data_IF_612044345544
#
_entry.id   IF_612044345544
#
_cell.length_a   1.000
_cell.length_b   1.000
_cell.length_c   1.000
_cell.angle_alpha   90.00
_cell.angle_beta   90.00
_cell.angle_gamma   90.00
#
_symmetry.space_group_name_H-M   'P 1'
#
loop_
_entity.id
_entity.type
_entity.pdbx_description
1 polymer ?
#
# COMPACT_ATOMS: atom_id res chain seq x y z
N UNK A 1 44.11 -62.96 -0.56
CA UNK A 1 42.66 -62.99 0.53
C UNK A 1 42.60 -62.22 1.45
N UNK A 2 41.67 -61.19 0.69
CA UNK A 2 40.29 -61.25 0.63
C UNK A 2 39.40 -61.33 1.82
N UNK A 3 39.01 -61.57 2.26
CA UNK A 3 37.80 -59.60 2.52
C UNK A 3 37.76 -59.17 3.82
N UNK A 4 37.10 -58.40 4.14
CA UNK A 4 35.79 -57.48 4.21
C UNK A 4 35.47 -56.18 4.71
N UNK A 5 35.58 -55.33 3.72
CA UNK A 5 35.49 -53.51 4.74
C UNK A 5 34.06 -53.47 4.69
N UNK A 6 33.45 -53.39 5.90
CA UNK A 6 32.18 -52.72 6.30
C UNK A 6 31.83 -51.52 5.54
N UNK A 7 31.63 -51.46 4.60
CA UNK A 7 31.04 -49.75 4.20
C UNK A 7 29.72 -49.62 4.66
N UNK A 8 29.60 -48.71 5.85
CA UNK A 8 28.06 -48.28 6.50
C UNK A 8 27.96 -47.50 5.67
N UNK A 9 26.70 -47.79 4.78
CA UNK A 9 25.52 -46.57 4.02
C UNK A 9 24.92 -46.03 4.71
N UNK A 10 25.36 -45.23 4.97
CA UNK A 10 24.03 -44.14 5.96
C UNK A 10 23.35 -43.86 5.45
N UNK A 11 22.49 -44.30 4.80
CA UNK A 11 21.49 -43.99 3.94
C UNK A 11 21.24 -42.25 3.67
N UNK A 12 20.93 -41.82 2.24
CA UNK A 12 20.51 -40.59 2.07
C UNK A 12 19.47 -40.02 2.54
N UNK A 13 19.89 -38.81 3.37
CA UNK A 13 18.48 -37.37 3.70
C UNK A 13 17.65 -37.15 2.53
N UNK A 14 16.52 -37.63 2.72
CA UNK A 14 15.44 -37.72 2.20
C UNK A 14 15.58 -35.68 1.80
N UNK A 15 15.81 -35.57 0.94
CA UNK A 15 15.42 -33.95 0.91
C UNK A 15 14.08 -33.95 0.50
N UNK A 16 12.85 -33.71 1.59
CA UNK A 16 11.54 -33.57 1.40
C UNK A 16 11.84 -32.06 0.67
N UNK A 17 11.09 -31.40 0.16
CA UNK A 17 10.90 -29.75 -0.07
C UNK A 17 10.05 -29.84 1.20
N UNK A 18 10.79 -28.75 1.89
CA UNK A 18 9.77 -27.97 3.34
C UNK A 18 8.62 -27.10 2.81
N UNK A 19 7.45 -27.62 2.42
CA UNK A 19 6.03 -27.41 1.47
C UNK A 19 6.09 -26.21 2.71
N UNK A 20 6.51 -25.22 3.27
CA UNK A 20 6.07 -24.44 4.13
C UNK A 20 5.13 -23.74 4.18
N UNK A 21 3.23 -24.30 4.57
CA UNK A 21 2.71 -24.04 4.17
C UNK A 21 2.37 -22.55 4.19
N UNK A 22 1.64 -21.98 2.96
CA UNK A 22 1.56 -20.85 2.46
C UNK A 22 0.86 -20.26 3.29
N UNK A 23 1.13 -18.75 4.15
CA UNK A 23 -0.13 -18.67 5.49
C UNK A 23 -1.23 -17.99 4.63
N UNK A 24 -2.63 -18.33 4.54
CA UNK A 24 -3.25 -17.58 4.82
C UNK A 24 -4.04 -15.97 4.67
N UNK A 25 -4.84 -15.54 4.19
CA UNK A 25 -5.23 -14.50 4.52
C UNK A 25 -5.21 -13.67 5.73
N UNK A 26 -6.57 -14.75 6.20
CA UNK A 26 -7.02 -14.93 7.03
C UNK A 26 -5.71 -15.25 8.73
N UNK A 27 -4.83 -15.81 8.31
CA UNK A 27 -3.48 -16.11 9.17
C UNK A 27 -2.92 -14.99 9.34
N UNK A 28 -2.30 -14.37 7.88
CA UNK A 28 -1.74 -13.25 8.47
C UNK A 28 -2.81 -11.84 9.48
N UNK A 29 -3.53 -12.02 8.66
CA UNK A 29 -4.57 -10.47 10.01
C UNK A 29 -4.30 -10.58 11.19
N UNK A 30 -4.23 -12.30 11.72
CA UNK A 30 -4.60 -12.44 13.03
C UNK A 30 -2.43 -12.21 13.97
N UNK A 31 -1.96 -12.62 12.78
CA UNK A 31 -0.60 -12.44 13.50
C UNK A 31 -0.37 -10.73 13.43
N UNK A 32 -1.08 -10.02 12.20
CA UNK A 32 -0.71 -8.69 12.56
C UNK A 32 -0.98 -8.34 13.56
N UNK A 33 -2.73 -9.02 13.64
CA UNK A 33 -3.08 -7.95 15.44
C UNK A 33 -2.47 -8.77 16.57
N UNK A 34 -1.90 -9.72 16.31
CA UNK A 34 -1.13 -10.16 17.63
C UNK A 34 0.14 -9.34 17.64
N UNK A 35 0.62 -9.22 16.74
CA UNK A 35 1.78 -8.48 17.04
C UNK A 35 1.58 -7.14 16.95
N UNK A 36 0.43 -6.30 16.84
CA UNK A 36 -0.22 -4.81 17.05
C UNK A 36 -0.10 -4.86 18.74
N UNK A 37 -0.79 -5.87 19.27
CA UNK A 37 -0.63 -6.16 20.55
C UNK A 37 0.50 -6.20 21.74
N UNK A 38 1.16 -6.72 20.91
CA UNK A 38 2.63 -6.74 21.71
C UNK A 38 3.61 -5.40 21.63
N UNK A 39 3.21 -4.30 20.42
CA UNK A 39 3.96 -3.29 20.23
C UNK A 39 3.69 -1.79 20.87
N UNK A 40 2.27 -2.47 21.85
CA UNK A 40 0.95 -1.40 22.46
C UNK A 40 0.43 -0.27 21.40
N UNK A 41 -0.74 0.11 21.88
CA UNK A 41 -1.71 1.24 21.42
C UNK A 41 -0.74 1.98 21.19
N UNK A 42 -0.01 2.16 19.62
CA UNK A 42 -0.11 3.86 18.88
C UNK A 42 -1.44 4.26 18.42
N UNK A 43 -1.96 5.66 19.52
CA UNK A 43 -3.09 6.43 18.42
C UNK A 43 -2.59 6.75 17.07
N UNK A 44 -3.10 6.30 15.93
CA UNK A 44 -2.72 6.51 14.90
C UNK A 44 -2.80 8.17 14.66
N UNK A 45 -1.70 9.03 14.19
CA UNK A 45 -1.66 10.42 13.34
C UNK A 45 -3.05 10.73 12.67
N UNK A 46 -3.79 11.84 12.93
CA UNK A 46 -4.25 12.53 11.89
C UNK A 46 -3.09 13.09 10.68
N UNK A 47 -4.00 13.37 9.26
CA UNK A 47 -3.16 13.89 8.03
C UNK A 47 -2.15 14.94 8.59
N UNK A 48 -2.52 16.10 9.51
CA UNK A 48 -2.45 17.24 9.55
C UNK A 48 -1.57 16.58 11.00
N UNK A 49 -2.03 16.61 12.21
CA UNK A 49 -1.09 16.42 13.12
C UNK A 49 0.47 15.80 12.50
N UNK A 50 0.44 14.92 11.29
CA UNK A 50 1.68 14.22 10.37
C UNK A 50 2.39 15.61 9.94
N UNK A 51 1.46 15.78 9.23
CA UNK A 51 2.31 17.15 8.39
C UNK A 51 3.09 18.14 9.39
N UNK A 52 2.09 18.48 10.45
CA UNK A 52 2.91 19.62 11.60
C UNK A 52 4.24 18.99 12.27
N UNK A 53 4.24 17.55 12.57
CA UNK A 53 5.43 16.75 13.36
C UNK A 53 6.47 16.98 12.15
N UNK A 54 6.13 16.38 11.18
CA UNK A 54 7.29 16.55 9.71
C UNK A 54 7.84 17.86 9.77
N UNK A 55 7.16 18.82 10.00
CA UNK A 55 7.71 20.47 9.88
C UNK A 55 8.50 20.93 11.11
N UNK A 56 8.27 20.34 11.46
CA UNK A 56 9.24 21.15 13.14
C UNK A 56 10.37 19.83 13.19
N UNK A 57 10.06 18.49 12.92
CA UNK A 57 11.38 17.78 13.50
C UNK A 57 12.63 17.61 12.23
N UNK A 58 12.58 18.63 11.45
CA UNK A 58 13.65 19.09 10.15
C UNK A 58 14.77 19.82 10.76
N UNK A 59 15.81 19.24 11.65
CA UNK A 59 16.64 19.26 12.08
C UNK A 59 17.73 18.51 11.36
N UNK A 60 19.06 19.12 10.65
CA UNK A 60 20.12 18.10 10.37
C UNK A 60 19.99 16.98 11.31
N UNK A 61 20.92 15.60 11.19
CA UNK A 61 21.80 15.21 11.65
C UNK A 61 23.40 15.97 12.30
N UNK A 62 23.56 16.90 11.62
CA UNK A 62 25.08 16.81 12.13
C UNK A 62 24.55 17.99 13.42
N UNK A 63 23.69 18.50 13.43
CA UNK A 63 23.19 19.90 14.40
C UNK A 63 22.66 19.08 15.65
N UNK A 64 21.94 17.82 15.19
CA UNK A 64 21.38 17.02 16.19
C UNK A 64 22.29 16.14 17.21
N UNK A 65 23.73 16.00 16.67
CA UNK A 65 24.90 15.40 17.09
C UNK A 65 25.53 16.04 17.67
N UNK A 66 25.88 17.51 17.32
CA UNK A 66 26.42 18.78 18.06
C UNK A 66 25.69 19.01 19.28
N UNK A 67 24.83 19.61 19.27
CA UNK A 67 23.37 19.90 20.28
C UNK A 67 23.46 18.31 21.49
N UNK A 68 23.67 17.08 21.32
CA UNK A 68 24.33 16.14 22.47
C UNK A 68 25.28 16.14 22.54
N UNK A 69 26.67 16.78 22.04
CA UNK A 69 27.80 16.72 22.72
C UNK A 69 27.61 18.29 23.71
N UNK A 70 26.82 19.04 23.59
CA UNK A 70 27.06 20.30 23.58
C UNK A 70 26.20 19.72 25.28
N UNK A 71 25.36 19.31 25.35
CA UNK A 71 24.33 18.27 26.83
C UNK A 71 25.54 18.00 27.50
N UNK A 72 26.04 16.64 26.62
CA UNK A 72 27.21 15.98 27.27
C UNK A 72 28.72 16.86 27.85
N UNK A 73 28.90 17.97 27.77
CA UNK A 73 30.15 18.65 27.92
C UNK A 73 29.90 19.40 28.71
N UNK A 74 28.40 19.92 29.62
CA UNK A 74 28.63 20.84 30.48
C UNK A 74 27.53 20.37 31.32
N UNK A 75 27.13 19.99 32.92
CA UNK A 75 26.23 18.91 33.41
C UNK A 75 25.38 20.16 33.58
N UNK A 76 25.12 21.58 33.93
CA UNK A 76 24.26 22.90 33.72
C UNK A 76 23.20 22.76 32.87
N UNK A 77 23.59 22.47 31.59
CA UNK A 77 22.93 22.22 30.35
C UNK A 77 21.91 20.93 30.42
N UNK A 78 22.92 19.39 30.78
CA UNK A 78 22.10 18.48 31.14
C UNK A 78 20.79 18.92 32.01
N UNK A 79 21.40 19.53 32.92
CA UNK A 79 20.37 19.29 34.09
C UNK A 79 19.32 20.49 33.65
N UNK A 80 19.91 21.84 33.25
CA UNK A 80 18.63 22.91 32.37
C UNK A 80 17.49 21.91 31.27
N UNK A 81 18.19 20.95 30.32
CA UNK A 81 17.83 20.30 29.56
C UNK A 81 16.89 19.30 30.20
N UNK A 82 16.98 18.85 31.10
CA UNK A 82 16.60 17.66 31.96
C UNK A 82 16.39 16.53 31.44
N UNK A 83 17.44 16.21 30.37
CA UNK A 83 17.87 14.92 29.27
C UNK A 83 19.39 14.98 29.85
N UNK A 84 19.66 13.93 30.58
CA UNK A 84 21.09 13.29 29.72
C UNK A 84 21.22 12.85 28.46
N UNK A 85 23.01 13.55 28.10
CA UNK A 85 23.10 13.29 26.39
C UNK A 85 23.11 11.71 26.26
N UNK A 86 23.40 10.55 27.05
CA UNK A 86 23.27 9.69 26.74
C UNK A 86 21.96 8.92 26.86
N UNK A 87 20.95 9.43 27.53
CA UNK A 87 19.64 9.23 27.34
C UNK A 87 18.82 9.43 25.65
N UNK A 88 19.36 11.12 25.22
CA UNK A 88 19.04 11.46 23.88
C UNK A 88 19.52 10.67 23.13
N UNK A 89 20.38 9.70 23.02
CA UNK A 89 21.47 9.48 22.43
C UNK A 89 20.88 7.84 22.01
N UNK A 90 20.12 7.55 23.02
CA UNK A 90 19.18 6.37 22.92
C UNK A 90 18.34 6.48 22.51
N UNK A 91 17.20 7.69 22.53
CA UNK A 91 16.15 8.06 21.94
C UNK A 91 16.39 7.86 20.48
N UNK A 92 17.31 8.47 19.93
CA UNK A 92 17.75 8.56 18.41
C UNK A 92 17.57 6.99 18.15
N UNK A 93 18.79 6.20 18.79
CA UNK A 93 18.93 4.80 18.68
C UNK A 93 17.79 3.90 18.59
N UNK A 94 16.84 4.20 19.39
CA UNK A 94 15.63 3.55 19.31
C UNK A 94 14.61 4.15 18.31
N UNK A 95 14.57 5.41 18.22
CA UNK A 95 13.71 5.77 16.71
C UNK A 95 14.56 5.16 15.52
N UNK A 96 15.28 4.98 15.21
CA UNK A 96 16.49 4.92 14.12
C UNK A 96 16.12 3.15 13.81
N UNK A 97 15.80 2.07 15.05
CA UNK A 97 15.43 0.80 15.33
C UNK A 97 13.92 1.13 14.74
N UNK A 98 12.74 1.76 14.73
CA UNK A 98 11.55 1.13 14.81
C UNK A 98 11.60 1.94 13.15
N UNK A 99 12.34 2.48 13.03
CA UNK A 99 12.34 3.71 11.59
C UNK A 99 12.73 1.95 10.34
N UNK A 100 13.78 1.14 10.89
CA UNK A 100 13.83 -0.09 9.88
C UNK A 100 12.61 -0.89 10.25
N UNK A 101 11.87 -1.01 11.35
CA UNK A 101 10.50 -1.80 11.29
C UNK A 101 9.58 -1.25 10.38
N UNK A 102 9.25 0.05 10.35
CA UNK A 102 8.38 0.89 9.83
C UNK A 102 8.82 -0.02 7.75
N UNK A 103 10.08 0.74 7.50
CA UNK A 103 10.67 -0.09 6.53
C UNK A 103 9.96 -1.04 5.91
N UNK A 104 10.31 -2.57 6.96
CA UNK A 104 10.22 -3.65 6.49
C UNK A 104 8.53 -3.76 6.34
N UNK A 105 7.17 -3.76 7.18
CA UNK A 105 6.17 -3.31 6.82
C UNK A 105 5.77 -2.49 5.63
N UNK A 106 6.48 -1.44 5.28
CA UNK A 106 6.40 -0.75 3.95
C UNK A 106 6.49 -1.19 2.63
N UNK A 107 7.53 -2.48 3.01
CA UNK A 107 7.82 -3.44 1.79
C UNK A 107 7.18 -4.52 1.85
N UNK A 108 7.09 -4.91 2.75
CA UNK A 108 5.75 -6.28 3.05
C UNK A 108 4.37 -5.98 2.65
N UNK A 109 4.06 -4.34 2.95
CA UNK A 109 2.04 -3.96 2.26
C UNK A 109 2.74 -3.67 1.02
N UNK A 110 3.80 -3.36 0.42
CA UNK A 110 3.60 -3.02 -1.32
C UNK A 110 3.76 -4.43 -2.12
N UNK A 111 4.50 -5.06 -1.30
CA UNK A 111 4.59 -6.59 -1.85
C UNK A 111 3.14 -7.25 -1.89
N UNK A 112 2.44 -7.55 -1.25
CA UNK A 112 0.81 -7.38 -0.82
C UNK A 112 -0.14 -6.70 -1.87
N UNK A 113 -0.14 -5.57 -1.56
CA UNK A 113 -0.60 -5.02 -2.64
C UNK A 113 -0.51 -5.21 -4.23
N UNK A 114 0.31 -5.06 -4.57
CA UNK A 114 1.16 -5.62 -6.27
C UNK A 114 0.47 -6.88 -6.15
N UNK A 115 0.49 -7.96 -5.36
CA UNK A 115 0.22 -9.22 -5.58
C UNK A 115 -2.01 -9.61 -5.65
N UNK A 116 -2.26 -8.37 -4.84
CA UNK A 116 -3.53 -7.93 -5.03
C UNK A 116 -3.99 -7.06 -6.28
N UNK A 117 -3.39 -7.00 -6.77
CA UNK A 117 -3.44 -5.84 -7.96
C UNK A 117 -3.48 -7.04 -9.32
N UNK A 118 -2.66 -7.94 -9.15
CA UNK A 118 -2.34 -8.51 -10.13
C UNK A 118 -3.82 -10.02 -10.28
N UNK A 119 -4.33 -9.91 -8.53
CA UNK A 119 -5.54 -10.87 -8.47
C UNK A 119 -6.57 -10.28 -9.02
N UNK A 120 -6.78 -9.14 -8.84
CA UNK A 120 -8.05 -7.84 -9.75
C UNK A 120 -7.89 -8.02 -10.99
N UNK A 121 -6.78 -7.70 -11.78
CA UNK A 121 -6.29 -8.02 -13.14
C UNK A 121 -6.43 -9.42 -13.97
N UNK A 122 -6.79 -10.36 -13.14
CA UNK A 122 -6.80 -11.46 -13.57
C UNK A 122 -8.34 -11.77 -13.29
N UNK A 123 -9.11 -11.23 -12.64
CA UNK A 123 -10.73 -11.78 -11.90
C UNK A 123 -10.94 -10.77 -13.04
N UNK A 124 -10.64 -9.79 -13.58
CA UNK A 124 -11.41 -8.49 -14.75
C UNK A 124 -10.81 -9.37 -16.11
N UNK A 125 -10.21 -10.01 -16.43
CA UNK A 125 -9.85 -10.34 -17.92
C UNK A 125 -10.79 -11.39 -17.79
N UNK A 126 -11.22 -12.39 -16.46
CA UNK A 126 -12.18 -13.78 -17.39
C UNK A 126 -13.12 -12.85 -17.14
N UNK A 127 -13.73 -11.84 -15.94
CA UNK A 127 -14.23 -11.40 -16.33
C UNK A 127 -15.29 -10.86 -17.42
N UNK A 128 -14.26 -10.11 -18.13
CA UNK A 128 -14.14 -9.55 -19.54
C UNK A 128 -14.51 -10.61 -20.59
N UNK A 129 -13.59 -11.65 -20.83
CA UNK A 129 -13.91 -12.67 -21.51
C UNK A 129 -15.38 -13.23 -21.34
N UNK A 130 -15.84 -13.85 -20.47
CA UNK A 130 -17.15 -14.13 -20.07
C UNK A 130 -18.43 -13.44 -20.57
N UNK A 131 -17.89 -12.32 -20.35
CA UNK A 131 -19.28 -11.05 -20.66
C UNK A 131 -19.14 -10.99 -22.54
N UNK A 132 -17.94 -11.43 -23.39
CA UNK A 132 -17.67 -11.29 -24.56
C UNK A 132 -18.35 -12.65 -24.93
N UNK A 133 -17.86 -13.87 -24.67
CA UNK A 133 -18.70 -15.28 -25.08
C UNK A 133 -20.25 -15.06 -24.82
N UNK A 134 -20.19 -14.89 -23.69
CA UNK A 134 -21.97 -14.51 -23.37
C UNK A 134 -23.03 -13.47 -23.73
N UNK A 135 -22.30 -12.62 -24.62
CA UNK A 135 -22.67 -11.67 -25.54
C UNK A 135 -22.87 -11.98 -27.28
N UNK A 136 -21.66 -12.86 -27.29
CA UNK A 136 -22.13 -14.03 -28.34
C UNK A 136 -22.83 -14.59 -28.73
N UNK A 137 -22.97 -15.61 -27.96
CA UNK A 137 -23.82 -16.92 -27.51
C UNK A 137 -25.56 -16.52 -27.04
N UNK A 138 -25.76 -15.18 -26.55
CA UNK A 138 -27.27 -14.47 -26.26
C UNK A 138 -27.47 -14.49 -27.73
N UNK A 139 -26.76 -14.34 -28.77
CA UNK A 139 -27.48 -14.52 -30.48
C UNK A 139 -28.11 -15.67 -30.54
N UNK A 140 -27.77 -16.48 -30.55
CA UNK A 140 -28.30 -17.50 -30.63
C UNK A 140 -29.71 -18.20 -29.45
N UNK A 141 -30.90 -17.89 -29.87
CA UNK A 141 -32.53 -18.63 -29.42
C UNK A 141 -32.30 -19.77 -28.33
N UNK A 142 -31.04 -20.87 -29.19
CA UNK A 142 -30.67 -21.79 -27.79
C UNK A 142 -30.18 -21.24 -26.70
N UNK A 143 -29.38 -19.97 -26.44
CA UNK A 143 -28.96 -19.54 -25.46
C UNK A 143 -29.94 -18.36 -25.20
N UNK A 144 -30.86 -18.26 -24.95
CA UNK A 144 -31.50 -16.84 -24.91
C UNK A 144 -31.52 -16.30 -23.15
N UNK A 145 -31.16 -17.57 -22.54
CA UNK A 145 -31.32 -17.29 -21.02
C UNK A 145 -29.91 -16.45 -20.39
N UNK A 146 -29.01 -16.34 -20.94
CA UNK A 146 -27.61 -15.49 -21.25
C UNK A 146 -28.30 -14.06 -21.25
N UNK A 147 -29.05 -13.88 -22.16
CA UNK A 147 -29.67 -12.30 -22.54
C UNK A 147 -30.38 -11.43 -21.22
N UNK A 148 -31.06 -11.88 -20.03
CA UNK A 148 -30.91 -10.75 -18.91
C UNK A 148 -29.65 -10.73 -18.27
N UNK A 149 -28.40 -11.70 -18.30
CA UNK A 149 -27.79 -11.33 -17.23
C UNK A 149 -26.69 -10.54 -18.72
N UNK A 150 -26.62 -10.22 -20.07
CA UNK A 150 -25.75 -9.39 -20.57
C UNK A 150 -26.46 -8.51 -20.61
N UNK A 151 -27.58 -8.12 -20.47
CA UNK A 151 -28.35 -6.86 -20.10
C UNK A 151 -28.03 -6.19 -19.40
N UNK A 152 -27.85 -6.89 -18.42
CA UNK A 152 -27.99 -6.32 -17.13
C UNK A 152 -25.96 -5.59 -16.84
N UNK A 153 -25.44 -6.72 -16.77
CA UNK A 153 -23.92 -6.36 -17.60
C UNK A 153 -23.61 -5.17 -18.47
N UNK A 154 -24.33 -4.88 -19.52
CA UNK A 154 -24.33 -3.37 -20.25
C UNK A 154 -25.07 -2.31 -19.36
N UNK A 155 -26.06 -2.49 -18.64
CA UNK A 155 -26.62 -1.29 -17.69
C UNK A 155 -25.74 -0.99 -16.71
N UNK A 156 -25.10 -1.99 -15.60
CA UNK A 156 -23.68 -1.53 -14.82
C UNK A 156 -22.55 -0.64 -15.69
N UNK A 157 -21.72 -1.46 -16.82
CA UNK A 157 -20.94 -0.61 -17.18
C UNK A 157 -21.69 0.92 -17.74
N UNK A 158 -22.70 1.08 -18.01
CA UNK A 158 -22.61 2.56 -18.29
C UNK A 158 -23.15 3.20 -17.68
N UNK A 159 -23.63 3.07 -16.28
CA UNK A 159 -23.12 4.00 -14.86
C UNK A 159 -22.45 4.87 -14.79
N UNK A 160 -21.44 3.10 -14.71
CA UNK A 160 -19.79 3.69 -14.37
C UNK A 160 -19.63 4.98 -14.72
N UNK A 161 -19.57 4.74 -16.52
CA UNK A 161 -19.57 5.64 -17.34
C UNK A 161 -19.63 7.26 -17.41
N UNK A 162 -21.52 7.07 -16.74
CA UNK A 162 -22.02 8.65 -16.98
C UNK A 162 -21.27 9.72 -15.41
N UNK A 163 -20.72 8.39 -14.38
CA UNK A 163 -20.22 9.15 -13.50
C UNK A 163 -18.44 9.38 -13.59
N UNK A 164 -17.70 8.97 -14.23
CA UNK A 164 -17.13 9.42 -15.12
C UNK A 164 -17.13 11.13 -15.86
N UNK A 165 -18.26 11.18 -16.15
CA UNK A 165 -18.26 12.33 -17.04
C UNK A 165 -19.15 13.57 -16.99
N UNK A 166 -19.96 13.45 -15.47
CA UNK A 166 -20.49 14.15 -14.91
C UNK A 166 -19.83 15.18 -14.25
N UNK A 167 -18.42 15.90 -14.57
CA UNK A 167 -17.62 16.96 -13.84
C UNK A 167 -17.38 17.75 -15.09
N UNK A 168 -18.19 18.42 -15.50
CA UNK A 168 -18.17 19.85 -16.41
C UNK A 168 -19.30 20.90 -16.54
N UNK A 169 -18.95 21.32 -14.84
CA UNK A 169 -20.14 22.72 -15.33
C UNK A 169 -19.84 23.75 -16.29
N UNK A 170 -20.65 23.66 -17.56
CA UNK A 170 -20.25 24.79 -18.31
C UNK A 170 -20.41 25.66 -17.87
N UNK A 171 -18.99 26.30 -19.15
CA UNK A 171 -18.68 28.12 -18.40
C UNK A 171 -19.86 28.57 -19.61
N UNK A 172 -20.83 29.58 -18.94
CA UNK A 172 -21.90 30.43 -19.74
C UNK A 172 -21.66 31.21 -20.57
N UNK A 173 -22.37 30.51 -22.13
CA UNK A 173 -21.58 31.45 -23.40
C UNK A 173 -21.74 32.86 -23.49
N UNK A 174 -20.81 33.68 -24.17
CA UNK A 174 -20.56 34.95 -24.24
C UNK A 174 -21.66 35.57 -24.86
N UNK A 175 -22.45 36.86 -24.35
CA UNK A 175 -23.73 37.82 -24.96
C UNK A 175 -23.36 37.79 -26.37
N UNK A 176 -24.53 38.19 -27.06
CA UNK A 176 -24.29 38.56 -28.58
C UNK A 176 -23.91 39.51 -28.77
N UNK A 177 -22.65 39.88 -29.94
CA UNK A 177 -22.02 41.14 -30.42
C UNK A 177 -23.50 41.22 -31.40
N UNK A 178 -24.05 42.76 -31.10
CA UNK A 178 -24.58 43.62 -31.94
C UNK A 178 -23.99 44.29 -33.06
N UNK A 179 -23.79 44.57 -34.68
CA UNK A 179 -22.80 45.29 -35.30
C UNK A 179 -23.52 46.37 -35.06
N UNK A 180 -22.16 47.54 -34.96
CA UNK A 180 -22.73 48.96 -35.43
C UNK A 180 -23.33 49.42 -36.63
N UNK A 181 -24.00 50.46 -36.30
CA UNK A 181 -25.07 51.31 -37.19
C UNK A 181 -24.30 52.00 -38.00
N UNK A 182 -24.23 51.87 -39.46
CA UNK A 182 -23.43 52.47 -40.57
C UNK A 182 -24.33 54.30 -40.46
N UNK A 183 -23.37 54.74 -40.16
CA UNK A 183 -23.70 56.01 -40.30
C UNK A 183 -22.88 56.68 -42.01
N UNK A 184 -24.22 56.81 -42.88
CA UNK A 184 -24.03 57.50 -43.85
C UNK A 184 -23.83 59.09 -43.88
N UNK A 185 -22.89 59.42 -44.64
CA UNK A 185 -23.03 60.97 -45.33
C UNK A 185 -23.52 61.28 -46.38
#
# INVERSE_FOLDING_TARGET
>A
MSTNHEVTNTAAATDVPSTVPLLTPEAVVEGLRAMRAQIGEVTPLTSAQRITLRSRTRTSNPVLQASINVIGALDNVSQAVGQPADDVRQMIEDANRWTAVEDEFRAMLSGIAGANLIRRQRIALIASQAFSIGSQLARDPAHAVLVPHVQEIRRLKSFKRRKKTAQTPGTPAPPPVTPPKAVEP
#
